data_IF_097850576747
#
_entry.id   IF_097850576747
#
_cell.length_a   1.000
_cell.length_b   1.000
_cell.length_c   1.000
_cell.angle_alpha   90.00
_cell.angle_beta   90.00
_cell.angle_gamma   90.00
#
_symmetry.space_group_name_H-M   'P 1'
#
loop_
_entity.id
_entity.type
_entity.pdbx_description
1 polymer ?
#
# COMPACT_ATOMS: atom_id res chain seq x y z
N UNK A 1 4.14 -17.16 -14.93
CA UNK A 1 4.26 -16.26 -14.86
C UNK A 1 3.54 -14.83 -15.08
N UNK A 2 3.27 -14.23 -13.84
CA UNK A 2 2.25 -13.44 -13.56
C UNK A 2 2.68 -11.70 -14.37
N UNK A 3 1.41 -11.43 -15.15
CA UNK A 3 1.97 -9.75 -15.85
C UNK A 3 1.38 -8.97 -15.17
N UNK A 4 2.20 -7.57 -14.69
CA UNK A 4 2.11 -7.10 -13.97
C UNK A 4 1.02 -5.51 -14.26
N UNK A 5 0.60 -5.77 -15.33
CA UNK A 5 -0.12 -4.63 -15.79
C UNK A 5 -1.37 -5.18 -14.90
N UNK A 6 -1.85 -6.30 -15.51
CA UNK A 6 -3.43 -7.15 -14.83
C UNK A 6 -3.50 -7.43 -13.14
N UNK A 7 -2.37 -7.75 -13.10
CA UNK A 7 -2.03 -8.09 -11.54
C UNK A 7 -2.58 -7.88 -10.17
N UNK A 8 -3.25 -8.08 -9.47
CA UNK A 8 -3.75 -7.49 -8.43
C UNK A 8 -2.93 -8.12 -7.27
N UNK A 9 -2.99 -7.64 -5.33
CA UNK A 9 -2.58 -8.03 -4.61
C UNK A 9 -2.59 -9.71 -4.36
N UNK A 10 -4.17 -10.03 -4.56
CA UNK A 10 -4.43 -11.55 -4.20
C UNK A 10 -3.58 -12.59 -5.38
N UNK A 11 -3.16 -11.86 -6.63
CA UNK A 11 -2.82 -12.77 -7.58
C UNK A 11 -0.92 -13.72 -6.82
N UNK A 12 -0.96 -13.06 -6.06
CA UNK A 12 0.29 -13.11 -5.15
C UNK A 12 0.53 -14.59 -3.80
N UNK A 13 -1.09 -14.31 -3.69
CA UNK A 13 -0.81 -15.28 -2.50
C UNK A 13 -0.58 -16.91 -2.76
N UNK A 14 -0.90 -17.10 -3.95
CA UNK A 14 -1.04 -18.49 -4.31
C UNK A 14 -0.36 -18.76 -5.87
N UNK A 15 0.72 -18.57 -6.03
CA UNK A 15 1.80 -18.76 -7.21
C UNK A 15 2.12 -20.34 -7.13
N UNK A 16 1.56 -20.65 -8.34
CA UNK A 16 1.22 -22.19 -8.81
C UNK A 16 3.12 -22.45 -8.82
N UNK A 17 3.75 -24.24 -7.74
CA UNK A 17 4.99 -23.90 -7.71
C UNK A 17 6.10 -23.38 -7.64
N UNK A 18 5.83 -21.93 -6.41
CA UNK A 18 6.25 -21.06 -5.64
C UNK A 18 6.33 -21.29 -4.27
N UNK A 19 7.84 -20.94 -3.66
CA UNK A 19 7.18 -21.32 -2.11
C UNK A 19 7.18 -20.22 -1.90
N UNK A 20 7.07 -19.65 -0.22
CA UNK A 20 6.58 -18.35 0.23
C UNK A 20 7.77 -17.23 0.01
N UNK A 21 8.88 -17.80 0.00
CA UNK A 21 10.39 -16.92 -0.26
C UNK A 21 10.32 -16.66 -2.13
N UNK A 22 9.78 -17.40 -2.75
CA UNK A 22 9.95 -16.96 -3.83
C UNK A 22 8.82 -16.26 -4.63
N UNK A 23 7.35 -16.53 -3.82
CA UNK A 23 6.54 -15.24 -4.05
C UNK A 23 6.93 -13.67 -3.30
N UNK A 24 7.44 -14.03 -2.36
CA UNK A 24 7.78 -12.48 -1.93
C UNK A 24 8.39 -11.62 -2.68
N UNK A 25 9.58 -12.37 -3.36
CA UNK A 25 10.60 -11.76 -4.74
C UNK A 25 9.90 -10.98 -5.79
N UNK A 26 8.73 -12.18 -6.12
CA UNK A 26 8.15 -11.33 -7.53
C UNK A 26 7.15 -10.32 -6.94
N UNK A 27 6.70 -10.47 -5.97
CA UNK A 27 5.48 -9.15 -4.67
C UNK A 27 6.20 -8.07 -4.96
N UNK A 28 7.60 -8.06 -4.63
CA UNK A 28 8.83 -7.19 -4.54
C UNK A 28 8.81 -6.41 -5.79
N UNK A 29 8.98 -7.16 -6.83
CA UNK A 29 9.30 -6.81 -7.45
C UNK A 29 7.96 -5.90 -8.48
N UNK A 30 6.91 -6.38 -7.83
CA UNK A 30 4.93 -5.82 -8.61
C UNK A 30 5.29 -4.67 -7.49
N UNK A 31 5.44 -4.43 -6.16
CA UNK A 31 5.56 -3.38 -5.62
C UNK A 31 6.09 -1.99 -6.60
N UNK A 32 7.39 -2.86 -6.97
CA UNK A 32 8.18 -1.51 -7.83
C UNK A 32 8.07 -1.24 -9.00
N UNK A 33 7.31 -2.07 -9.62
CA UNK A 33 7.01 -2.06 -10.76
C UNK A 33 5.52 -0.97 -10.81
N UNK A 34 4.66 -1.28 -9.86
CA UNK A 34 3.14 -0.27 -9.26
C UNK A 34 4.14 1.20 -8.27
N UNK A 35 5.23 1.44 -8.74
CA UNK A 35 6.18 2.66 -7.82
C UNK A 35 5.60 2.66 -6.52
N UNK A 36 5.73 1.83 -5.36
CA UNK A 36 5.29 1.79 -4.18
C UNK A 36 6.73 1.15 -3.55
N UNK A 37 7.65 1.48 -4.74
CA UNK A 37 9.14 1.95 -3.78
C UNK A 37 8.92 2.85 -2.95
N UNK A 38 8.56 3.82 -3.72
CA UNK A 38 8.89 4.72 -2.72
C UNK A 38 7.74 4.84 -1.30
N UNK A 39 8.35 4.08 -0.05
CA UNK A 39 8.22 4.23 1.56
C UNK A 39 6.77 5.66 1.30
N UNK A 40 5.49 5.36 1.56
CA UNK A 40 4.24 5.47 1.92
C UNK A 40 4.30 5.27 2.91
N UNK A 41 5.56 6.03 4.42
CA UNK A 41 5.76 6.52 5.47
C UNK A 41 4.63 7.57 5.52
N UNK A 42 3.30 7.83 4.87
CA UNK A 42 2.27 8.80 5.35
C UNK A 42 2.44 8.43 7.09
N UNK A 43 3.49 9.40 7.72
CA UNK A 43 3.52 9.69 9.34
C UNK A 43 1.91 10.29 9.36
N UNK A 44 1.11 9.79 9.56
CA UNK A 44 0.14 10.69 9.85
C UNK A 44 0.01 11.15 11.89
N UNK A 45 0.17 12.30 12.01
CA UNK A 45 0.48 12.59 13.42
C UNK A 45 -1.01 12.67 13.48
N UNK A 46 -2.02 11.80 14.50
CA UNK A 46 -3.15 12.19 15.07
C UNK A 46 -3.04 13.26 15.86
N UNK A 47 -4.31 14.46 16.45
CA UNK A 47 -4.23 15.01 17.31
C UNK A 47 -5.67 14.60 18.13
N UNK A 48 -5.92 13.46 18.14
CA UNK A 48 -7.09 12.94 18.39
C UNK A 48 -6.91 11.41 19.06
N UNK A 49 -8.02 11.43 20.21
CA UNK A 49 -7.75 9.74 21.04
C UNK A 49 -8.65 8.87 20.12
N UNK A 50 -8.36 7.69 21.01
CA UNK A 50 -9.63 6.61 20.27
C UNK A 50 -10.31 7.00 20.05
N UNK A 51 -11.31 7.56 19.01
CA UNK A 51 -12.71 7.85 18.49
C UNK A 51 -12.77 7.55 16.96
N UNK A 52 -13.41 7.27 15.77
CA UNK A 52 -13.52 6.89 14.93
C UNK A 52 -13.63 8.48 14.00
N UNK A 53 -13.29 9.28 14.79
CA UNK A 53 -13.20 10.59 13.96
C UNK A 53 -11.59 11.09 14.29
N UNK A 54 -10.79 11.15 13.18
CA UNK A 54 -9.22 11.64 13.44
C UNK A 54 -8.64 12.63 13.12
N UNK A 55 -8.33 13.39 13.87
CA UNK A 55 -7.73 14.68 13.38
C UNK A 55 -6.46 14.62 13.09
N UNK A 56 -5.79 15.51 12.00
CA UNK A 56 -4.41 15.28 11.53
C UNK A 56 -3.76 16.59 11.88
N UNK A 57 -2.62 16.57 11.98
CA UNK A 57 -1.39 17.07 11.95
C UNK A 57 -1.22 17.93 10.29
N UNK A 58 -1.64 18.94 10.26
CA UNK A 58 -1.41 19.40 8.58
C UNK A 58 -0.21 20.42 8.45
N UNK A 59 0.75 20.39 8.01
CA UNK A 59 1.58 21.17 7.59
C UNK A 59 1.63 22.53 6.32
N UNK A 60 0.23 22.25 5.76
CA UNK A 60 0.04 22.67 4.22
C UNK A 60 -1.52 23.04 4.23
N UNK A 61 -2.14 22.81 5.44
CA UNK A 61 -3.96 23.40 5.76
C UNK A 61 -4.87 21.82 5.82
N UNK A 62 -5.87 22.28 5.45
CA UNK A 62 -6.84 20.62 5.63
C UNK A 62 -7.52 20.56 4.80
N UNK A 63 -7.06 20.15 3.83
CA UNK A 63 -7.47 19.72 2.24
C UNK A 63 -7.73 18.35 2.27
N UNK A 64 -9.32 17.49 2.45
CA UNK A 64 -9.23 16.47 2.70
C UNK A 64 -10.27 16.48 0.70
N UNK A 65 -9.63 15.39 0.41
CA UNK A 65 -10.60 14.91 -0.98
C UNK A 65 -11.48 13.40 -0.13
N UNK A 66 -12.53 13.60 -0.31
CA UNK A 66 -13.14 12.58 0.25
C UNK A 66 -14.35 12.11 -0.60
N UNK A 67 -13.92 10.69 -1.62
CA UNK A 67 -14.49 10.15 -2.66
C UNK A 67 -15.80 9.66 -2.36
N UNK A 68 -16.84 10.23 -2.85
CA UNK A 68 -18.03 9.25 -2.02
C UNK A 68 -18.29 7.56 -2.75
#
# INVERSE_FOLDING_TARGET
>A
MIEFENATFKDFENISKLNIDESSKIFEKYLSYKKYDDHQSYRIISKSGCSSKMILESKYGQEFISFK
#
